data_IF_244568306356
#
_entry.id   IF_244568306356
#
_cell.length_a   1.000
_cell.length_b   1.000
_cell.length_c   1.000
_cell.angle_alpha   90.00
_cell.angle_beta   90.00
_cell.angle_gamma   90.00
#
_symmetry.space_group_name_H-M   'P 1'
#
loop_
_entity.id
_entity.type
_entity.pdbx_description
1 polymer ?
#
# COMPACT_ATOMS: atom_id res chain seq x y z
N UNK A 1 14.35 -5.99 15.76
CA UNK A 1 13.57 -7.39 14.39
C UNK A 1 12.66 -6.53 14.67
N UNK A 2 11.51 -6.22 13.11
CA UNK A 2 10.21 -5.30 13.45
C UNK A 2 9.31 -6.39 13.68
N UNK A 3 8.39 -6.46 14.02
CA UNK A 3 7.30 -6.97 14.54
C UNK A 3 5.82 -6.40 13.93
N UNK A 4 5.65 -7.39 13.02
CA UNK A 4 4.40 -6.98 12.58
C UNK A 4 3.39 -6.63 12.74
N UNK A 5 2.97 -7.74 13.56
CA UNK A 5 1.83 -7.17 14.34
C UNK A 5 1.36 -6.53 15.48
N UNK A 6 3.35 -5.74 16.13
CA UNK A 6 3.10 -4.70 16.99
C UNK A 6 2.94 -3.20 16.16
N UNK A 7 2.96 -3.50 14.79
CA UNK A 7 3.14 -2.69 14.11
C UNK A 7 1.53 -2.29 13.70
N UNK A 8 0.66 -3.11 13.36
CA UNK A 8 -0.52 -3.75 13.01
C UNK A 8 -1.59 -3.03 14.67
N UNK A 9 -1.54 -3.21 15.38
CA UNK A 9 -2.22 -3.03 16.64
C UNK A 9 -1.71 -1.61 16.97
N UNK A 10 -0.56 -1.10 16.57
CA UNK A 10 -0.41 0.59 16.52
C UNK A 10 -0.76 1.49 15.69
N UNK A 11 -0.69 0.89 14.37
CA UNK A 11 -1.58 1.71 13.72
C UNK A 11 -3.30 1.41 13.91
N UNK A 12 -4.16 0.31 13.32
CA UNK A 12 -5.51 -0.18 14.17
C UNK A 12 -6.10 0.64 15.46
N UNK A 13 -5.05 0.97 16.65
CA UNK A 13 -5.17 1.96 17.71
C UNK A 13 -5.62 3.85 17.35
N UNK A 14 -4.68 4.05 16.55
CA UNK A 14 -4.27 5.19 15.98
C UNK A 14 -5.54 5.79 14.90
N UNK A 15 -5.80 4.89 14.15
CA UNK A 15 -7.41 4.95 12.97
C UNK A 15 -8.77 4.76 13.78
N UNK A 16 -8.22 4.34 15.18
CA UNK A 16 -10.03 3.99 16.23
C UNK A 16 -10.42 5.17 16.22
N UNK A 17 -11.58 5.47 15.68
CA UNK A 17 -12.70 6.44 15.82
C UNK A 17 -12.31 7.20 14.55
N UNK A 18 -11.44 6.91 13.62
CA UNK A 18 -11.66 7.99 12.35
C UNK A 18 -12.46 6.93 11.09
N UNK A 19 -13.06 8.23 10.57
CA UNK A 19 -14.10 8.23 9.77
C UNK A 19 -12.56 7.76 8.50
N UNK A 20 -13.02 6.71 7.17
CA UNK A 20 -11.96 6.81 6.04
C UNK A 20 -13.35 5.91 5.36
N UNK A 21 -13.19 6.55 3.96
CA UNK A 21 -13.96 5.78 3.04
C UNK A 21 -13.51 4.82 2.19
N UNK A 22 -11.78 5.19 2.07
CA UNK A 22 -10.60 4.03 1.60
C UNK A 22 -10.20 3.14 2.52
N UNK A 23 -10.06 1.73 1.56
CA UNK A 23 -8.70 0.61 2.41
C UNK A 23 -7.92 1.67 2.95
N UNK A 24 -7.23 0.41 4.02
CA UNK A 24 -6.20 0.79 4.96
C UNK A 24 -4.94 0.19 3.89
N UNK A 25 -3.56 1.40 3.90
CA UNK A 25 -2.63 1.21 2.99
C UNK A 25 -1.54 0.64 4.00
N UNK A 26 -1.25 -0.18 3.58
CA UNK A 26 0.31 -0.55 4.18
C UNK A 26 0.78 0.20 2.94
N UNK A 27 2.38 0.49 3.40
CA UNK A 27 3.16 0.96 3.17
C UNK A 27 4.74 0.36 2.87
N UNK A 28 4.88 -0.38 2.36
CA UNK A 28 6.19 -1.22 2.37
C UNK A 28 6.98 -0.88 0.92
N UNK A 29 8.61 -0.19 1.42
CA UNK A 29 9.19 0.52 0.58
C UNK A 29 10.58 0.17 0.99
N UNK A 30 11.10 -0.34 2.25
CA UNK A 30 11.90 -0.81 2.90
C UNK A 30 12.24 -2.36 2.92
N UNK A 31 13.71 -2.75 3.30
CA UNK A 31 13.78 -3.92 3.33
C UNK A 31 13.69 -4.49 4.52
N UNK A 32 14.31 -3.46 5.46
CA UNK A 32 15.00 -3.65 6.68
C UNK A 32 16.00 -4.76 6.49
N UNK A 33 16.92 -5.57 5.48
CA UNK A 33 17.70 -6.35 5.69
C UNK A 33 16.77 -8.17 5.48
N UNK A 34 15.64 -8.00 5.55
CA UNK A 34 14.74 -9.15 5.31
C UNK A 34 15.50 -9.39 3.94
N UNK A 35 15.03 -10.71 3.45
CA UNK A 35 14.53 -11.39 2.26
C UNK A 35 13.08 -11.49 1.79
N UNK A 36 13.27 -11.36 0.46
CA UNK A 36 11.72 -11.20 0.01
C UNK A 36 10.60 -11.90 0.45
N UNK A 37 10.99 -13.71 1.04
CA UNK A 37 10.12 -14.24 1.47
C UNK A 37 9.60 -13.96 3.11
N UNK A 38 10.61 -13.45 3.39
CA UNK A 38 10.49 -13.43 4.72
C UNK A 38 9.68 -11.66 4.84
N UNK A 39 10.07 -10.77 3.99
CA UNK A 39 9.34 -9.32 4.38
C UNK A 39 7.75 -9.71 4.01
N UNK A 40 7.49 -10.26 2.60
CA UNK A 40 6.16 -10.29 2.42
C UNK A 40 5.26 -11.31 3.11
N UNK A 41 5.96 -12.81 3.53
CA UNK A 41 5.32 -12.98 5.29
C UNK A 41 5.48 -11.87 6.49
N UNK A 42 5.89 -11.00 6.35
CA UNK A 42 5.58 -9.92 7.82
C UNK A 42 4.80 -9.16 6.73
N UNK A 43 4.70 -8.26 5.95
CA UNK A 43 3.31 -7.85 5.29
C UNK A 43 2.09 -8.17 5.35
N UNK A 44 2.20 -9.58 4.81
CA UNK A 44 0.61 -10.06 4.98
C UNK A 44 0.30 -10.51 6.45
N UNK A 45 0.86 -11.04 7.40
CA UNK A 45 0.83 -10.62 8.76
C UNK A 45 0.31 -9.15 9.60
N UNK A 46 1.28 -7.99 9.10
CA UNK A 46 0.22 -6.93 9.24
C UNK A 46 -0.93 -6.70 8.58
N UNK A 47 -1.27 -6.93 7.16
CA UNK A 47 -1.83 -6.63 6.35
C UNK A 47 -3.54 -7.73 7.32
N UNK A 48 -3.27 -8.80 7.61
CA UNK A 48 -4.20 -9.45 8.44
C UNK A 48 -4.49 -9.11 9.51
N UNK A 49 -3.75 -8.62 10.19
CA UNK A 49 -4.02 -8.63 11.33
C UNK A 49 -4.78 -6.84 11.79
N UNK A 50 -4.17 -5.90 10.88
CA UNK A 50 -4.70 -4.47 10.44
C UNK A 50 -6.43 -4.86 10.08
N UNK A 51 -6.71 -5.88 9.25
CA UNK A 51 -7.97 -6.23 8.62
C UNK A 51 -9.24 -6.49 9.96
N UNK A 52 -8.29 -7.65 10.69
CA UNK A 52 -8.87 -8.39 11.82
C UNK A 52 -9.26 -7.38 12.99
N UNK A 53 -8.61 -6.24 13.21
CA UNK A 53 -8.84 -5.05 14.23
C UNK A 53 -9.86 -3.99 13.49
N UNK A 54 -9.50 -3.52 12.48
CA UNK A 54 -10.14 -2.45 11.85
C UNK A 54 -11.74 -2.91 11.68
N UNK A 55 -11.60 -4.50 11.04
CA UNK A 55 -12.93 -4.81 9.88
C UNK A 55 -12.78 -3.84 8.75
N UNK A 56 -12.32 -3.37 8.21
CA UNK A 56 -11.98 -3.05 7.22
C UNK A 56 -10.65 -3.20 6.30
N UNK A 57 -11.33 -3.62 4.92
CA UNK A 57 -10.60 -3.72 3.69
C UNK A 57 -8.90 -2.80 3.68
N UNK A 58 -7.75 -3.39 3.11
CA UNK A 58 -7.02 -3.23 2.86
C UNK A 58 -5.96 -2.75 1.32
N UNK A 59 -4.71 -2.47 1.37
CA UNK A 59 -4.33 -2.02 -0.01
C UNK A 59 -2.60 -2.13 -0.23
N UNK A 60 -1.89 -2.77 -0.53
CA UNK A 60 -0.64 -2.43 -0.49
C UNK A 60 -0.09 -1.32 -1.37
N UNK A 61 0.58 -0.53 -0.61
CA UNK A 61 1.48 0.44 -1.27
C UNK A 61 2.90 0.17 -1.09
N UNK A 62 3.35 0.04 -3.03
CA UNK A 62 4.85 0.14 -3.27
C UNK A 62 5.64 0.48 -4.19
N UNK A 63 6.51 0.44 -4.71
CA UNK A 63 7.05 1.23 -5.91
C UNK A 63 7.40 -0.23 -6.91
N UNK A 64 7.01 -0.03 -7.98
CA UNK A 64 7.37 -1.39 -9.18
C UNK A 64 8.54 -2.05 -8.80
N UNK A 65 9.28 -1.10 -8.80
CA UNK A 65 11.22 -1.51 -8.47
C UNK A 65 10.97 -2.83 -7.47
N UNK A 66 10.30 -1.80 -6.40
CA UNK A 66 10.33 -2.95 -5.64
C UNK A 66 9.71 -4.19 -5.19
N UNK A 67 8.34 -3.87 -5.90
CA UNK A 67 7.32 -5.05 -6.13
C UNK A 67 8.58 -6.27 -6.91
N UNK A 68 8.85 -5.83 -8.16
CA UNK A 68 10.18 -6.61 -8.83
C UNK A 68 11.41 -7.56 -8.16
N UNK A 69 11.84 -7.11 -6.86
CA UNK A 69 13.52 -7.15 -6.75
C UNK A 69 12.68 -8.16 -4.93
N UNK A 70 11.72 -7.37 -4.25
CA UNK A 70 11.73 -7.61 -2.56
C UNK A 70 10.46 -8.17 -2.07
N UNK A 71 9.49 -8.23 -3.06
CA UNK A 71 7.72 -8.91 -2.45
C UNK A 71 7.99 -10.49 -3.79
N UNK A 72 7.16 -11.20 -2.71
CA UNK A 72 6.89 -12.00 -3.31
C UNK A 72 5.37 -12.11 -3.62
N UNK A 73 5.05 -13.42 -4.88
CA UNK A 73 3.62 -13.23 -5.11
C UNK A 73 2.74 -13.70 -4.25
N UNK A 74 2.89 -14.33 -3.30
CA UNK A 74 1.86 -14.29 -1.94
C UNK A 74 1.10 -13.02 -1.81
N UNK A 75 1.59 -11.77 -1.87
CA UNK A 75 1.39 -10.49 -1.85
C UNK A 75 -0.23 -10.00 -2.84
N UNK A 76 -0.57 -11.01 -3.48
CA UNK A 76 -0.90 -10.72 -4.49
C UNK A 76 -2.81 -10.90 -4.47
N UNK A 77 -2.66 -11.51 -3.26
CA UNK A 77 -4.07 -11.78 -2.75
C UNK A 77 -4.98 -10.43 -2.48
N UNK A 78 -4.03 -8.94 -2.21
CA UNK A 78 -4.00 -7.70 -2.05
C UNK A 78 -4.03 -6.76 -3.45
N UNK A 79 -4.78 -5.79 -3.19
CA UNK A 79 -5.11 -5.38 -4.56
C UNK A 79 -3.57 -3.67 -4.04
N UNK A 80 -3.05 -3.35 -5.06
CA UNK A 80 -2.10 -2.69 -5.90
C UNK A 80 -2.29 -0.96 -5.66
N UNK A 81 -1.89 -0.25 -4.66
CA UNK A 81 -1.30 1.56 -4.90
C UNK A 81 0.23 1.23 -5.39
N UNK A 82 0.43 1.52 -6.56
CA UNK A 82 1.74 1.12 -7.37
C UNK A 82 2.54 2.96 -7.11
N UNK A 83 3.57 3.15 -7.13
CA UNK A 83 4.22 4.21 -7.49
C UNK A 83 5.05 3.94 -8.86
N UNK A 84 5.29 4.89 -9.86
CA UNK A 84 5.87 4.29 -10.52
C UNK A 84 5.66 5.92 -11.54
N UNK A 85 6.88 6.63 -11.77
CA UNK A 85 7.15 7.78 -11.96
C UNK A 85 7.55 8.28 -13.55
N UNK A 86 7.61 9.11 -13.89
CA UNK A 86 7.92 9.71 -15.69
C UNK A 86 7.06 8.62 -16.69
N UNK A 87 6.33 7.86 -15.92
CA UNK A 87 5.46 6.98 -17.55
C UNK A 87 3.74 6.89 -17.18
N UNK A 88 3.21 6.70 -18.44
CA UNK A 88 1.89 7.21 -18.36
C UNK A 88 0.55 5.85 -17.85
N UNK A 89 1.82 4.10 -17.31
CA UNK A 89 1.20 3.18 -16.98
C UNK A 89 1.91 2.97 -16.62
N UNK A 90 2.01 2.09 -14.73
CA UNK A 90 2.73 1.68 -14.10
C UNK A 90 3.78 0.26 -15.08
N UNK A 91 4.70 0.22 -15.10
CA UNK A 91 5.35 -0.97 -15.71
C UNK A 91 5.15 -2.64 -14.85
N UNK A 92 4.45 -3.06 -15.58
CA UNK A 92 4.55 -4.50 -15.31
C UNK A 92 5.62 -5.36 -14.45
N UNK A 93 5.15 -5.62 -13.25
CA UNK A 93 5.57 -6.65 -12.14
C UNK A 93 5.18 -8.02 -12.00
N UNK A 94 6.00 -8.67 -11.44
CA UNK A 94 5.84 -9.98 -11.18
C UNK A 94 4.18 -10.60 -10.54
N UNK A 95 3.86 -9.61 -9.65
CA UNK A 95 3.13 -10.08 -8.49
C UNK A 95 1.73 -9.57 -8.87
N UNK A 96 1.40 -8.42 -9.38
CA UNK A 96 0.00 -8.23 -9.53
C UNK A 96 -0.03 -7.31 -11.22
N UNK A 97 -1.28 -8.11 -11.68
CA UNK A 97 -1.62 -7.86 -13.26
C UNK A 97 -2.49 -6.34 -12.86
N UNK A 98 -2.96 -5.86 -11.96
CA UNK A 98 -3.54 -4.67 -12.17
C UNK A 98 -3.22 -3.72 -10.97
N UNK A 99 -3.37 -2.57 -10.76
CA UNK A 99 -3.61 -1.64 -9.60
C UNK A 99 -5.12 -0.85 -9.59
N UNK A 100 -5.35 -0.69 -8.09
CA UNK A 100 -6.25 0.34 -8.12
C UNK A 100 -6.26 1.42 -7.64
N UNK A 101 -5.08 1.81 -7.41
CA UNK A 101 -4.23 3.37 -7.12
C UNK A 101 -2.77 2.91 -8.17
N UNK A 102 -2.54 4.41 -8.73
CA UNK A 102 -1.36 4.77 -9.41
C UNK A 102 -0.97 6.08 -8.61
N UNK A 103 0.61 6.32 -7.81
CA UNK A 103 1.11 7.48 -7.65
C UNK A 103 1.97 7.79 -8.71
N UNK A 104 1.32 8.87 -9.73
CA UNK A 104 2.35 8.64 -11.10
C UNK A 104 3.22 10.22 -11.05
N UNK A 105 3.18 11.11 -9.52
CA UNK A 105 4.12 11.87 -9.79
C UNK A 105 4.08 12.04 -7.97
N UNK A 106 5.41 12.33 -7.46
CA UNK A 106 5.53 13.12 -6.28
C UNK A 106 6.13 13.69 -5.91
N UNK A 107 6.12 15.32 -7.02
CA UNK A 107 6.15 16.25 -6.60
C UNK A 107 5.06 17.35 -7.75
N UNK A 108 3.65 17.13 -7.00
CA UNK A 108 3.03 18.20 -8.31
C UNK A 108 2.66 19.44 -7.07
N UNK A 109 2.38 20.27 -7.90
CA UNK A 109 1.62 21.15 -7.04
C UNK A 109 0.21 21.67 -7.45
N UNK A 110 -0.37 21.15 -5.78
CA UNK A 110 -2.02 21.26 -5.83
C UNK A 110 -2.29 22.50 -4.88
N UNK A 111 -3.91 23.31 -6.03
CA UNK A 111 -3.96 24.19 -4.64
C UNK A 111 -4.61 24.04 -3.38
N UNK A 112 -4.31 24.83 -1.91
CA UNK A 112 -4.61 24.73 -0.96
C UNK A 112 -3.31 23.93 -0.25
N UNK A 113 -2.20 23.23 -0.96
CA UNK A 113 -1.46 22.46 -0.47
C UNK A 113 0.16 23.32 -0.22
N UNK A 114 0.93 23.46 0.54
CA UNK A 114 2.23 24.13 0.58
C UNK A 114 3.28 22.82 0.46
N UNK A 115 3.74 23.19 -0.80
CA UNK A 115 5.32 22.46 -1.15
C UNK A 115 4.42 21.78 -2.38
N UNK A 116 5.57 20.84 -2.40
CA UNK A 116 5.42 19.43 -3.39
C UNK A 116 4.06 18.45 -2.48
N UNK A 117 3.11 17.78 -3.90
CA UNK A 117 2.38 16.88 -3.18
C UNK A 117 2.10 15.97 -4.13
N UNK A 118 2.30 14.53 -3.83
CA UNK A 118 2.19 13.57 -4.79
C UNK A 118 0.67 13.27 -5.17
N UNK A 119 0.54 13.00 -6.88
CA UNK A 119 -0.67 13.11 -7.28
C UNK A 119 -0.96 11.11 -7.28
N UNK A 120 -1.92 10.96 -7.53
CA UNK A 120 -2.53 10.03 -7.42
C UNK A 120 -3.95 10.02 -8.07
N UNK A 121 -4.02 8.67 -8.79
CA UNK A 121 -4.87 8.22 -9.36
C UNK A 121 -5.62 7.15 -8.96
N UNK A 122 -7.36 6.91 -8.59
CA UNK A 122 -7.41 5.42 -8.14
C UNK A 122 -9.33 5.18 -8.99
N UNK A 123 -8.98 3.94 -8.84
CA UNK A 123 -10.22 3.39 -9.00
C UNK A 123 -10.83 3.38 -8.09
N UNK A 124 -12.02 2.94 -8.32
CA UNK A 124 -13.57 2.90 -6.64
C UNK A 124 -13.45 2.04 -6.23
N UNK A 125 -12.63 0.64 -6.66
CA UNK A 125 -11.94 -0.42 -6.04
C UNK A 125 -11.19 0.20 -4.27
N UNK A 126 -10.81 1.21 -4.86
CA UNK A 126 -10.24 2.12 -3.33
C UNK A 126 -10.87 2.53 -2.19
N UNK A 127 -12.33 2.02 -2.70
CA UNK A 127 -13.45 2.45 -1.61
C UNK A 127 -13.80 1.16 -0.52
N UNK A 128 -13.72 1.36 0.60
CA UNK A 128 -14.42 0.21 1.31
C UNK A 128 -16.15 -0.10 1.41
N UNK A 129 -16.45 0.82 0.88
CA UNK A 129 -18.07 1.26 -0.01
C UNK A 129 -18.29 0.89 -1.15
N UNK A 130 -18.70 -0.68 -2.03
CA UNK A 130 -18.80 -0.05 -3.38
C UNK A 130 -20.41 1.00 -3.21
N UNK A 131 -20.40 1.96 -3.67
CA UNK A 131 -21.75 3.05 -3.98
C UNK A 131 -22.43 2.01 -5.48
#
# INVERSE_FOLDING_TARGET
RVDAKAQAHYFASYVNGKDSNCRMALDIELTDWYEAEELSNMCITFLEEVKRLTGKEVVVYTYTNFAKTSLTKDLSKYPLWVADYDVTTPEDNPIWNSWIGFQYLEAGNVSGISGYCPLDVFTEEILLDKI
#
